data_IF_113407940279
#
_entry.id   IF_113407940279
#
_cell.length_a   1.000
_cell.length_b   1.000
_cell.length_c   1.000
_cell.angle_alpha   90.00
_cell.angle_beta   90.00
_cell.angle_gamma   90.00
#
_symmetry.space_group_name_H-M   'P 1'
#
loop_
_entity.id
_entity.type
_entity.pdbx_description
1 polymer ?
#
# COMPACT_ATOMS: atom_id res chain seq x y z
N UNK A 1 -9.05 8.51 14.40
CA UNK A 1 -7.97 8.98 13.31
C UNK A 1 -6.64 8.03 13.06
N UNK A 2 -6.08 7.58 12.30
CA UNK A 2 -4.80 6.93 12.04
C UNK A 2 -3.85 7.96 10.90
N UNK A 3 -2.62 8.25 11.61
CA UNK A 3 -1.51 9.12 10.24
C UNK A 3 -0.94 8.10 9.69
N UNK A 4 -0.62 7.82 8.90
CA UNK A 4 -0.38 6.52 7.90
C UNK A 4 0.54 6.92 7.18
N UNK A 5 1.92 6.25 7.09
CA UNK A 5 3.12 6.88 6.57
C UNK A 5 3.85 5.89 5.12
N UNK A 6 4.38 6.22 4.53
CA UNK A 6 4.66 5.00 3.70
C UNK A 6 5.63 5.51 2.07
N UNK A 7 6.57 4.56 1.81
CA UNK A 7 7.42 5.13 0.72
C UNK A 7 6.42 3.64 -0.46
N UNK A 8 6.74 4.48 -1.53
CA UNK A 8 5.75 3.59 -2.68
C UNK A 8 7.38 3.45 -3.94
N UNK A 9 8.09 2.48 -4.83
CA UNK A 9 9.07 2.09 -5.50
C UNK A 9 8.14 2.72 -6.67
N UNK A 10 8.68 3.47 -7.48
CA UNK A 10 7.47 3.06 -8.78
C UNK A 10 8.56 1.93 -9.94
N UNK A 11 8.35 0.72 -9.65
CA UNK A 11 8.09 -0.49 -10.27
C UNK A 11 8.25 -0.73 -12.10
N UNK A 12 7.56 0.72 -12.57
CA UNK A 12 7.56 0.42 -14.08
C UNK A 12 9.08 1.64 -14.77
N UNK A 13 9.51 2.04 -13.87
CA UNK A 13 10.77 2.36 -14.04
C UNK A 13 11.95 2.01 -13.53
N UNK A 14 11.64 1.45 -12.05
CA UNK A 14 12.85 0.85 -11.67
C UNK A 14 13.30 -0.78 -11.58
N UNK A 15 14.06 -1.56 -11.92
CA UNK A 15 14.35 -2.96 -11.96
C UNK A 15 13.79 -3.30 -10.81
N UNK A 16 13.44 -5.11 -10.72
CA UNK A 16 13.65 -5.73 -9.68
C UNK A 16 14.78 -5.95 -8.94
N UNK A 17 15.06 -6.06 -7.85
CA UNK A 17 16.23 -6.25 -6.64
C UNK A 17 16.90 -7.47 -7.93
N UNK A 18 18.64 -7.68 -7.52
CA UNK A 18 19.18 -8.40 -7.97
C UNK A 18 19.33 -9.38 -6.56
N UNK A 19 19.83 -10.24 -6.94
CA UNK A 19 20.02 -11.32 -6.25
C UNK A 19 21.36 -11.40 -5.16
N UNK A 20 20.77 -11.71 -3.42
CA UNK A 20 22.17 -10.93 -2.69
C UNK A 20 23.25 -11.68 -2.76
N UNK A 21 23.46 -12.63 -3.41
CA UNK A 21 24.84 -12.90 -3.74
C UNK A 21 25.98 -12.12 -4.92
N UNK A 22 24.85 -11.10 -5.63
CA UNK A 22 25.08 -9.98 -6.67
C UNK A 22 25.56 -8.75 -6.01
N UNK A 23 26.66 -8.86 -4.63
CA UNK A 23 26.76 -7.35 -3.88
C UNK A 23 27.15 -6.39 -4.56
N UNK A 24 27.65 -6.25 -5.79
CA UNK A 24 28.31 -5.33 -6.42
C UNK A 24 27.15 -4.82 -7.01
N UNK A 25 25.80 -5.45 -7.68
CA UNK A 25 25.12 -4.97 -7.95
C UNK A 25 23.89 -4.57 -7.39
N UNK A 26 23.32 -5.40 -6.35
CA UNK A 26 22.99 -5.06 -5.27
C UNK A 26 23.12 -3.58 -4.67
N UNK A 27 24.02 -3.33 -4.49
CA UNK A 27 24.61 -2.21 -4.07
C UNK A 27 24.62 -0.94 -4.92
N UNK A 28 24.50 -1.30 -6.11
CA UNK A 28 24.22 -0.13 -6.91
C UNK A 28 22.57 -0.16 -7.11
N UNK A 29 21.87 -1.19 -7.24
CA UNK A 29 20.51 -1.22 -7.06
C UNK A 29 19.79 -0.26 -6.08
N UNK A 30 20.64 -0.33 -5.15
CA UNK A 30 20.23 -0.21 -3.67
C UNK A 30 20.49 1.31 -3.41
N UNK A 31 21.66 1.85 -3.88
CA UNK A 31 21.64 3.73 -4.43
C UNK A 31 20.65 4.11 -5.39
N UNK A 32 20.34 3.42 -6.63
CA UNK A 32 19.50 4.32 -7.25
C UNK A 32 18.04 4.18 -6.95
N UNK A 33 17.79 3.01 -5.73
CA UNK A 33 16.39 2.91 -4.61
C UNK A 33 15.75 4.42 -4.56
N UNK A 34 16.24 5.04 -4.06
CA UNK A 34 15.67 6.42 -3.21
C UNK A 34 14.95 7.39 -4.41
N UNK A 35 16.39 7.38 -5.65
CA UNK A 35 15.33 8.30 -6.57
C UNK A 35 14.17 7.74 -7.58
N UNK A 36 13.63 6.49 -7.09
CA UNK A 36 12.55 6.24 -7.69
C UNK A 36 11.30 5.98 -6.38
N UNK A 37 11.88 6.02 -5.56
CA UNK A 37 11.21 5.73 -3.96
C UNK A 37 10.12 7.35 -4.01
N UNK A 38 8.87 7.60 -4.04
CA UNK A 38 8.25 8.50 -3.06
C UNK A 38 7.32 8.03 -1.44
N UNK A 39 7.72 9.25 -0.93
CA UNK A 39 6.75 9.46 0.06
C UNK A 39 5.76 9.76 0.46
N UNK A 40 4.19 9.35 0.65
CA UNK A 40 3.01 9.72 0.66
C UNK A 40 2.80 9.36 2.33
N UNK A 41 1.23 10.01 2.35
CA UNK A 41 0.74 10.04 4.02
C UNK A 41 -0.97 10.62 3.93
N UNK A 42 -1.19 9.85 5.37
CA UNK A 42 -2.91 10.22 4.87
C UNK A 42 -3.40 10.43 6.43
N UNK A 43 -3.97 10.73 6.62
CA UNK A 43 -5.16 11.01 7.73
C UNK A 43 -6.30 9.87 7.71
N UNK A 44 -6.85 9.21 8.29
CA UNK A 44 -7.49 7.92 7.60
C UNK A 44 -8.75 8.18 9.06
N UNK A 45 -10.06 7.92 8.84
CA UNK A 45 -10.82 7.33 9.72
C UNK A 45 -10.52 5.73 10.11
N UNK A 46 -10.52 5.73 11.50
CA UNK A 46 -10.51 4.46 12.36
C UNK A 46 -12.18 4.00 12.37
N UNK A 47 -12.60 3.17 11.50
CA UNK A 47 -14.04 2.64 11.57
C UNK A 47 -14.28 2.32 13.33
N UNK A 48 -15.42 2.86 13.25
CA UNK A 48 -16.17 2.15 14.89
C UNK A 48 -16.37 0.37 15.10
N UNK A 49 -15.99 -0.05 15.91
CA UNK A 49 -15.76 -1.52 15.93
C UNK A 49 -16.07 -1.67 17.72
N UNK A 50 -17.45 -3.04 17.53
CA UNK A 50 -18.16 -3.69 18.76
C UNK A 50 -16.98 -4.13 19.74
N UNK A 51 -16.48 -5.29 18.78
CA UNK A 51 -15.68 -6.60 19.57
C UNK A 51 -14.18 -6.04 18.68
N UNK A 52 -13.35 -6.45 19.53
CA UNK A 52 -11.93 -6.24 19.33
C UNK A 52 -11.34 -7.39 18.31
N UNK A 53 -11.40 -7.22 17.15
CA UNK A 53 -11.00 -8.07 15.86
C UNK A 53 -9.66 -7.28 15.03
N UNK A 54 -9.45 -7.75 13.80
CA UNK A 54 -8.45 -7.30 13.07
C UNK A 54 -8.93 -5.77 12.94
N UNK A 55 -7.45 -4.79 12.94
CA UNK A 55 -7.45 -4.15 12.25
C UNK A 55 -6.48 -4.32 10.40
N UNK A 56 -6.56 -3.77 9.85
CA UNK A 56 -6.48 -3.93 8.68
C UNK A 56 -6.18 -2.82 7.82
N UNK A 57 -4.94 -2.46 7.36
CA UNK A 57 -4.96 -1.02 6.19
C UNK A 57 -4.62 -1.52 5.05
N UNK A 58 -5.43 -0.75 4.40
CA UNK A 58 -5.46 -0.98 2.26
C UNK A 58 -4.98 0.45 1.79
N UNK A 59 -3.86 -0.33 1.32
CA UNK A 59 -3.43 0.39 0.21
C UNK A 59 -3.99 0.22 -1.16
N UNK A 60 -4.70 1.50 -1.69
CA UNK A 60 -5.57 1.46 -2.81
C UNK A 60 -4.91 2.23 -3.92
N UNK A 61 -5.15 1.75 -5.19
CA UNK A 61 -4.51 2.93 -6.68
C UNK A 61 -5.08 4.47 -6.11
N UNK A 62 -3.94 5.11 -6.93
CA UNK A 62 -4.05 7.06 -6.79
C UNK A 62 -3.46 7.05 -5.10
N UNK A 63 -2.80 6.68 -4.49
CA UNK A 63 -2.02 5.97 -3.15
C UNK A 63 -3.41 6.72 -1.73
N UNK A 64 -5.15 6.21 -2.65
CA UNK A 64 -6.14 5.91 -1.59
C UNK A 64 -5.56 5.26 -0.10
N UNK A 65 -6.03 5.31 1.16
CA UNK A 65 -5.81 4.19 2.11
C UNK A 65 -7.34 4.19 2.50
N UNK A 66 -7.35 3.20 3.16
CA UNK A 66 -8.45 2.78 3.69
C UNK A 66 -8.13 1.81 5.28
N UNK A 67 -8.75 1.77 6.09
CA UNK A 67 -8.59 1.55 7.31
C UNK A 67 -10.12 0.37 7.30
N UNK A 68 -9.92 -0.74 7.66
CA UNK A 68 -11.07 -1.60 8.61
C UNK A 68 -11.26 -2.45 9.66
N UNK A 69 -11.57 -2.46 10.13
CA UNK A 69 -11.54 -2.76 11.93
C UNK A 69 -12.82 -4.24 11.28
N UNK A 70 -12.49 -5.60 11.35
CA UNK A 70 -13.44 -6.72 11.09
C UNK A 70 -12.74 -8.21 11.46
N UNK A 71 -13.94 -9.09 12.39
CA UNK A 71 -13.27 -9.68 12.80
C UNK A 71 -13.44 -10.85 11.47
N UNK A 72 -14.24 -10.47 10.09
CA UNK A 72 -14.38 -11.30 8.99
C UNK A 72 -13.18 -11.62 8.01
N UNK A 73 -12.91 -12.34 7.27
CA UNK A 73 -11.87 -12.41 6.09
C UNK A 73 -12.21 -11.41 4.83
N UNK A 74 -11.29 -11.41 3.98
CA UNK A 74 -11.89 -10.65 3.30
C UNK A 74 -12.43 -11.78 1.83
N UNK A 75 -13.20 -11.93 1.37
CA UNK A 75 -14.56 -12.32 0.37
C UNK A 75 -15.66 -12.94 1.84
N UNK A 76 -15.90 -12.68 2.40
CA UNK A 76 -16.93 -12.50 3.46
C UNK A 76 -17.81 -11.45 3.43
N UNK A 77 -19.33 -11.64 2.98
CA UNK A 77 -19.90 -10.61 2.67
C UNK A 77 -20.66 -9.52 3.42
N UNK A 78 -19.92 -9.42 4.88
CA UNK A 78 -20.04 -8.55 6.39
C UNK A 78 -18.29 -7.75 6.13
N UNK A 79 -17.60 -8.54 5.63
CA UNK A 79 -16.32 -7.79 5.28
C UNK A 79 -16.43 -6.20 5.03
N UNK A 80 -15.82 -5.51 5.79
CA UNK A 80 -16.12 -3.87 5.35
C UNK A 80 -15.85 -2.85 3.81
N UNK A 81 -15.02 -4.33 3.27
CA UNK A 81 -14.64 -3.01 2.10
C UNK A 81 -14.89 -4.49 0.74
N UNK A 82 -15.33 -4.37 0.15
CA UNK A 82 -16.04 -4.93 -1.32
C UNK A 82 -14.60 -4.92 -2.69
N UNK A 83 -14.03 -4.17 -2.43
CA UNK A 83 -13.30 -3.56 -3.48
C UNK A 83 -11.92 -4.74 -3.97
N UNK A 84 -12.00 -4.93 -5.61
CA UNK A 84 -11.24 -6.04 -5.86
C UNK A 84 -9.73 -6.26 -5.71
N UNK A 85 -9.42 -7.57 -5.19
CA UNK A 85 -7.92 -7.66 -5.10
C UNK A 85 -6.82 -7.34 -6.50
N UNK A 86 -6.08 -6.68 -6.39
CA UNK A 86 -5.04 -6.31 -7.20
C UNK A 86 -5.36 -5.62 -8.70
N UNK A 87 -6.02 -4.30 -7.77
CA UNK A 87 -6.43 -3.36 -9.03
C UNK A 87 -5.58 -2.66 -9.49
N UNK A 88 -5.83 -2.64 -11.13
CA UNK A 88 -4.59 -1.44 -11.95
C UNK A 88 -4.85 -0.43 -11.38
N UNK A 89 -3.88 0.54 -10.97
CA UNK A 89 -3.82 1.86 -10.98
C UNK A 89 -4.21 2.41 -12.66
N UNK A 90 -5.42 3.57 -12.51
CA UNK A 90 -6.18 4.17 -13.64
C UNK A 90 -5.28 4.76 -14.23
N UNK A 91 -5.12 5.50 -15.43
CA UNK A 91 -4.17 5.84 -16.23
C UNK A 91 -4.37 7.51 -15.43
N UNK A 92 -5.58 8.19 -15.62
CA UNK A 92 -5.36 9.51 -14.53
C UNK A 92 -6.22 9.14 -12.92
N UNK A 93 -5.49 9.73 -12.02
CA UNK A 93 -6.13 9.76 -10.55
C UNK A 93 -6.80 11.36 -10.48
N UNK A 94 -7.75 11.06 -10.32
CA UNK A 94 -8.68 12.03 -9.62
C UNK A 94 -8.14 12.57 -8.40
N UNK A 95 -7.92 13.70 -8.71
CA UNK A 95 -7.53 14.31 -6.94
C UNK A 95 -8.67 14.49 -6.33
N UNK A 96 -9.42 13.43 -4.89
CA UNK A 96 -10.39 14.25 -3.94
C UNK A 96 -10.04 15.35 -3.37
#
# INVERSE_FOLDING_TARGET
>A
MAHIQWKKVDTTKFPPAPDFDQVEAYNRWEKELDRYTTYHEAWVPIPQYDEPCSVKVHFLPCNEVKITTSCYSYHDPEYPITEPMKMKEPAVCSKK
#
